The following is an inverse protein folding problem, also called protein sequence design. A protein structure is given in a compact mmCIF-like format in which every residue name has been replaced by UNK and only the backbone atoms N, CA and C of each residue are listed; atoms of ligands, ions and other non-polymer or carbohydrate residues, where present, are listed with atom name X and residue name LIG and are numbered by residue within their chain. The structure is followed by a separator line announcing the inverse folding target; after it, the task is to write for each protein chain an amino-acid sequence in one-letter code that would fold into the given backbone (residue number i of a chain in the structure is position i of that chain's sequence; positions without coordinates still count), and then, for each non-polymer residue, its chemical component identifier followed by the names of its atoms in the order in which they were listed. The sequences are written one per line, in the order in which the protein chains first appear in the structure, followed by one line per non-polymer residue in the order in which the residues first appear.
data_IF_356488624833
#
_entry.id   IF_356488624833
#
_cell.length_a   1.000
_cell.length_b   1.000
_cell.length_c   1.000
_cell.angle_alpha   90.00
_cell.angle_beta   90.00
_cell.angle_gamma   90.00
#
_symmetry.space_group_name_H-M   'P 1'
#
loop_
_entity.id
_entity.type
_entity.pdbx_description
1 polymer ?
#
# COMPACT_ATOMS: atom_id res chain seq x y z
N UNK A 1 25.37 -2.63 -17.66
CA UNK A 1 26.39 -2.55 -16.99
C UNK A 1 26.15 -2.99 -15.25
N UNK A 2 24.76 -2.16 -14.76
CA UNK A 2 24.32 -2.71 -13.67
C UNK A 2 24.03 -3.79 -12.64
N UNK A 3 23.85 -4.88 -13.90
CA UNK A 3 23.70 -6.51 -12.84
C UNK A 3 25.10 -6.66 -12.48
N UNK A 4 25.95 -6.40 -12.59
CA UNK A 4 27.61 -6.63 -12.07
C UNK A 4 27.65 -5.69 -11.10
N UNK A 5 27.16 -4.87 -10.69
CA UNK A 5 27.30 -4.34 -9.33
C UNK A 5 26.18 -4.89 -8.12
N UNK A 6 25.18 -5.22 -8.96
CA UNK A 6 23.74 -6.00 -8.07
C UNK A 6 24.31 -7.01 -7.39
N UNK A 7 25.28 -7.95 -7.82
CA UNK A 7 25.65 -9.54 -7.38
C UNK A 7 26.44 -9.25 -5.83
N UNK A 8 26.87 -8.49 -5.64
CA UNK A 8 27.52 -8.00 -4.45
C UNK A 8 26.47 -7.41 -3.53
N UNK A 9 26.04 -6.58 -3.79
CA UNK A 9 24.92 -5.86 -3.09
C UNK A 9 23.61 -6.83 -2.52
N UNK A 10 22.90 -7.75 -3.57
CA UNK A 10 22.49 -8.92 -3.54
C UNK A 10 22.82 -9.83 -2.07
N UNK A 11 24.18 -10.05 -2.60
CA UNK A 11 24.65 -11.13 -1.33
C UNK A 11 24.72 -10.33 -0.24
N UNK A 12 24.98 -9.10 0.16
CA UNK A 12 24.94 -8.23 1.29
C UNK A 12 23.54 -8.32 2.25
N UNK A 13 22.72 -7.88 1.07
CA UNK A 13 21.06 -7.97 1.87
C UNK A 13 20.48 -9.57 1.77
N UNK A 14 20.87 -10.32 1.26
CA UNK A 14 20.44 -12.06 1.74
C UNK A 14 20.88 -12.44 3.00
N UNK A 15 22.14 -11.83 3.33
CA UNK A 15 22.90 -12.19 4.53
C UNK A 15 22.51 -11.52 5.29
N UNK A 16 21.68 -9.91 5.24
CA UNK A 16 20.80 -9.20 6.29
C UNK A 16 19.60 -9.96 6.67
N UNK A 17 18.97 -10.45 5.68
CA UNK A 17 17.77 -10.84 5.15
C UNK A 17 17.60 -12.39 6.60
N UNK A 18 19.11 -12.99 5.89
CA UNK A 18 18.72 -14.07 7.41
C UNK A 18 19.40 -14.18 8.55
N UNK A 19 19.82 -12.94 8.89
CA UNK A 19 20.16 -12.49 10.22
C UNK A 19 18.94 -12.35 10.82
N UNK A 20 18.11 -12.05 10.62
CA UNK A 20 16.14 -11.41 10.90
C UNK A 20 15.45 -13.05 11.03
N UNK A 21 15.53 -14.15 10.09
CA UNK A 21 15.05 -14.86 10.37
C UNK A 21 15.84 -16.90 9.16
N UNK A 22 14.83 -17.98 9.35
CA UNK A 22 15.33 -18.58 9.10
C UNK A 22 15.35 -18.33 7.56
N UNK A 23 14.01 -18.10 7.30
CA UNK A 23 13.45 -18.29 5.79
C UNK A 23 13.39 -16.65 5.01
N UNK A 24 13.17 -16.93 3.79
CA UNK A 24 13.42 -15.03 3.12
C UNK A 24 12.80 -15.35 2.24
N UNK A 25 11.84 -14.18 1.74
CA UNK A 25 11.20 -13.86 0.36
C UNK A 25 12.03 -13.52 -0.32
N UNK A 26 12.04 -14.37 -1.67
CA UNK A 26 13.22 -13.56 -2.76
C UNK A 26 12.02 -13.13 -3.96
N UNK A 27 11.35 -12.17 -4.24
CA UNK A 27 11.05 -12.13 -5.25
C UNK A 27 11.44 -11.47 -6.98
N UNK A 28 10.87 -10.93 -8.12
CA UNK A 28 11.36 -10.25 -9.05
C UNK A 28 11.14 -8.99 -8.38
N UNK A 29 11.91 -8.14 -8.94
CA UNK A 29 12.21 -6.83 -8.82
C UNK A 29 11.29 -5.92 -10.18
N UNK A 30 10.11 -5.45 -9.75
CA UNK A 30 8.78 -5.21 -11.03
C UNK A 30 9.21 -3.56 -10.70
N UNK A 31 9.68 -3.16 -12.18
CA UNK A 31 9.83 -1.61 -12.02
C UNK A 31 8.28 -0.75 -12.20
N UNK A 32 7.79 -0.03 -11.11
CA UNK A 32 6.89 1.08 -11.70
C UNK A 32 6.80 2.04 -10.84
N UNK A 33 5.05 2.35 -10.40
CA UNK A 33 5.12 3.47 -9.39
C UNK A 33 3.92 2.59 -8.34
N UNK A 34 4.47 2.87 -7.02
CA UNK A 34 4.07 2.66 -6.03
C UNK A 34 2.72 3.10 -6.22
N UNK A 35 1.56 1.93 -5.89
CA UNK A 35 0.48 2.73 -5.57
C UNK A 35 -0.41 2.00 -4.09
N UNK A 36 -1.08 2.96 -3.15
CA UNK A 36 -1.25 2.74 -2.36
C UNK A 36 -3.11 2.52 -2.20
N UNK A 37 -3.64 1.79 -1.74
CA UNK A 37 -5.45 1.60 -2.04
C UNK A 37 -5.98 0.97 -0.87
N UNK A 38 -6.83 1.88 -0.54
CA UNK A 38 -7.37 1.65 1.28
C UNK A 38 -8.56 1.35 0.80
N UNK A 39 -9.42 0.45 1.60
CA UNK A 39 -10.81 0.04 1.96
C UNK A 39 -10.78 -0.54 3.31
N UNK A 40 -12.58 0.33 3.39
CA UNK A 40 -13.15 -0.01 4.25
C UNK A 40 -14.04 -0.96 4.22
N UNK A 41 -14.62 -2.00 4.77
CA UNK A 41 -16.01 -2.58 4.82
C UNK A 41 -16.97 -2.29 6.31
N UNK A 42 -17.56 -1.24 6.28
CA UNK A 42 -18.57 -1.23 7.21
C UNK A 42 -19.64 -1.08 7.62
N UNK A 43 -20.91 -2.42 8.11
CA UNK A 43 -22.15 -2.20 8.45
C UNK A 43 -22.93 -2.62 6.70
N UNK A 44 -22.04 -3.95 6.07
CA UNK A 44 -22.16 -3.77 4.82
C UNK A 44 -21.95 -3.43 3.74
N UNK A 45 -21.45 -2.18 3.75
CA UNK A 45 -21.05 -1.12 2.89
C UNK A 45 -19.71 -1.13 2.66
N UNK A 46 -18.77 -1.08 1.27
CA UNK A 46 -17.90 -1.00 0.94
C UNK A 46 -17.54 0.98 0.89
N UNK A 47 -16.51 0.86 1.29
CA UNK A 47 -15.72 2.42 1.04
C UNK A 47 -14.24 2.27 0.33
N UNK A 48 -14.31 2.72 -0.89
CA UNK A 48 -12.97 2.17 -1.87
C UNK A 48 -12.37 3.62 -1.61
N UNK A 49 -11.70 4.16 -0.95
CA UNK A 49 -10.78 5.07 -0.86
C UNK A 49 -10.53 5.73 -2.13
N UNK A 50 -10.10 6.48 -2.72
CA UNK A 50 -8.98 7.50 -3.55
C UNK A 50 -7.34 6.80 -3.76
N UNK A 51 -6.77 6.19 -4.79
CA UNK A 51 -5.63 5.70 -4.58
C UNK A 51 -4.62 6.99 -4.43
N UNK A 52 -3.61 6.45 -3.46
CA UNK A 52 -2.34 7.34 -3.40
C UNK A 52 -1.38 6.67 -4.21
N UNK A 53 -0.28 7.46 -4.72
CA UNK A 53 1.07 7.12 -5.38
C UNK A 53 1.86 7.57 -4.47
N UNK A 54 2.95 6.77 -4.43
CA UNK A 54 4.47 6.87 -3.12
C UNK A 54 5.45 7.05 -3.96
N UNK A 55 5.91 8.08 -4.16
CA UNK A 55 6.76 8.77 -4.98
C UNK A 55 8.04 8.64 -3.86
N UNK A 56 9.06 7.67 -3.99
CA UNK A 56 10.24 7.83 -3.10
C UNK A 56 11.57 9.08 -3.77
N UNK A 57 12.14 9.59 -3.31
CA UNK A 57 12.95 10.45 -3.60
C UNK A 57 14.36 9.92 -3.53
N UNK A 58 14.95 8.55 -2.83
CA UNK A 58 15.44 7.55 -3.58
C UNK A 58 15.25 6.29 -4.17
N UNK A 59 16.46 6.52 -4.99
CA UNK A 59 16.58 5.34 -6.28
C UNK A 59 16.00 3.89 -5.45
N UNK A 60 16.55 3.46 -3.89
CA UNK A 60 16.53 2.28 -3.20
C UNK A 60 15.59 2.78 -1.91
N UNK A 61 14.57 1.93 -2.27
CA UNK A 61 13.52 1.91 -0.86
C UNK A 61 13.98 1.13 0.24
N UNK A 62 15.36 1.85 0.97
CA UNK A 62 15.46 0.74 2.07
C UNK A 62 14.34 1.03 3.51
N UNK A 63 14.63 0.14 4.40
CA UNK A 63 13.59 0.43 5.87
C UNK A 63 13.83 1.69 6.15
N UNK A 64 15.02 2.66 6.21
CA UNK A 64 14.61 4.15 6.26
C UNK A 64 13.93 5.05 6.11
N UNK A 65 13.77 4.73 4.20
CA UNK A 65 12.63 5.34 3.77
C UNK A 65 11.32 5.03 4.43
N UNK A 66 11.15 4.50 4.46
CA UNK A 66 9.88 4.01 4.92
C UNK A 66 9.11 4.52 6.00
N UNK A 67 9.97 4.95 7.19
CA UNK A 67 9.74 5.27 8.48
C UNK A 67 10.34 6.82 8.77
N UNK A 68 11.21 7.43 8.18
CA UNK A 68 11.95 8.71 8.53
C UNK A 68 10.97 9.40 7.31
N UNK A 69 10.10 10.40 8.02
CA UNK A 69 9.31 11.41 7.71
C UNK A 69 9.64 12.79 6.41
N UNK A 70 9.70 12.73 5.67
CA UNK A 70 10.29 13.56 4.11
C UNK A 70 11.12 12.97 3.23
N UNK A 71 11.15 11.27 3.46
CA UNK A 71 11.75 10.61 1.90
C UNK A 71 10.67 9.99 1.02
N UNK A 72 9.17 10.35 1.26
CA UNK A 72 8.66 10.40 0.06
C UNK A 72 7.75 11.31 0.16
N UNK A 73 7.15 11.33 -0.76
CA UNK A 73 5.57 12.42 -0.88
C UNK A 73 5.07 11.46 -1.75
N UNK A 74 3.29 11.29 -0.99
CA UNK A 74 2.21 10.76 -1.09
C UNK A 74 1.05 11.76 -2.12
N UNK A 75 1.00 11.73 -2.71
CA UNK A 75 0.36 11.96 -3.90
C UNK A 75 -1.50 11.64 -4.01
N UNK A 76 -2.99 11.92 -3.44
CA UNK A 76 -3.89 11.72 -3.00
C UNK A 76 -4.56 13.14 -3.92
N UNK A 77 -5.56 12.41 -4.71
CA UNK A 77 -5.85 11.23 -5.94
C UNK A 77 -4.63 10.72 -6.47
N UNK A 78 -4.21 10.08 -6.62
CA UNK A 78 -3.19 9.23 -7.73
C UNK A 78 -3.15 9.78 -9.01
N UNK A 79 -2.58 10.51 -9.72
CA UNK A 79 -2.13 10.76 -11.43
C UNK A 79 -2.49 9.23 -12.31
N UNK A 80 -3.31 8.75 -12.64
CA UNK A 80 -3.61 7.26 -13.06
C UNK A 80 -5.15 7.45 -14.20
N UNK A 81 -4.87 6.53 -15.10
CA UNK A 81 -5.62 6.45 -15.99
C UNK A 81 -7.35 5.81 -15.24
N UNK A 82 -8.39 5.79 -16.12
CA UNK A 82 -9.46 5.72 -15.61
C UNK A 82 -9.05 3.86 -15.42
N UNK A 83 -8.94 2.94 -15.95
CA UNK A 83 -8.91 1.60 -16.74
C UNK A 83 -8.15 1.26 -15.24
N UNK A 84 -6.37 1.96 -15.26
CA UNK A 84 -5.62 1.32 -14.01
C UNK A 84 -6.36 2.02 -12.71
N UNK A 85 -7.13 3.02 -12.71
CA UNK A 85 -7.91 2.82 -11.72
C UNK A 85 -9.00 1.74 -11.28
N UNK A 86 -9.55 1.24 -11.90
CA UNK A 86 -10.39 0.53 -12.23
C UNK A 86 -9.98 -0.93 -11.86
N UNK A 87 -8.94 -1.35 -12.24
CA UNK A 87 -8.17 -2.04 -12.35
C UNK A 87 -7.74 -2.71 -10.72
N UNK A 88 -7.04 -1.47 -10.28
CA UNK A 88 -6.52 -1.40 -8.92
C UNK A 88 -7.46 -1.74 -7.68
N UNK A 89 -8.69 -1.28 -7.92
CA UNK A 89 -9.93 -1.41 -7.64
C UNK A 89 -10.63 -2.39 -7.38
N UNK A 90 -10.50 -3.09 -8.52
CA UNK A 90 -10.91 -4.42 -8.61
C UNK A 90 -10.34 -5.49 -7.78
N UNK A 91 -8.39 -5.25 -7.86
CA UNK A 91 -7.67 -6.41 -7.32
C UNK A 91 -7.85 -5.83 -5.96
N UNK A 92 -7.77 -4.89 -5.36
CA UNK A 92 -8.37 -4.37 -3.71
C UNK A 92 -9.37 -5.30 -3.30
N UNK A 93 -10.50 -5.04 -3.86
CA UNK A 93 -11.69 -5.73 -3.46
C UNK A 93 -11.48 -7.43 -3.81
N UNK A 94 -10.85 -8.14 -4.34
CA UNK A 94 -10.68 -8.92 -4.72
C UNK A 94 -9.41 -9.93 -2.90
N UNK A 95 -8.71 -8.87 -3.20
CA UNK A 95 -7.41 -9.41 -1.86
C UNK A 95 -8.34 -8.92 -0.82
N UNK A 96 -9.09 -8.16 -0.40
CA UNK A 96 -9.98 -8.23 0.47
C UNK A 96 -10.95 -9.67 0.81
N UNK A 97 -11.52 -9.88 -0.12
CA UNK A 97 -12.05 -10.76 -0.05
C UNK A 97 -11.97 -12.12 0.35
N UNK A 98 -10.27 -12.58 -0.60
CA UNK A 98 -9.75 -13.33 -0.86
C UNK A 98 -9.22 -14.15 0.51
N UNK A 99 -8.32 -12.81 1.23
CA UNK A 99 -7.96 -12.56 2.63
C UNK A 99 -8.92 -12.73 3.64
N UNK A 100 -10.17 -12.77 3.54
CA UNK A 100 -11.55 -12.75 4.71
C UNK A 100 -10.64 -11.93 5.48
N UNK A 101 -10.80 -10.38 4.92
CA UNK A 101 -10.44 -9.39 5.70
C UNK A 101 -11.88 -8.74 6.28
N UNK A 102 -11.87 -7.97 7.45
CA UNK A 102 -12.67 -7.53 7.74
C UNK A 102 -12.01 -5.66 8.89
N UNK A 103 -13.34 -4.85 8.60
CA UNK A 103 -12.56 -3.27 8.76
C UNK A 103 -12.44 -2.78 7.70
N UNK A 104 -10.65 -2.06 8.02
CA UNK A 104 -9.89 -0.93 7.31
C UNK A 104 -8.88 -1.94 6.64
N UNK A 105 -8.49 -1.96 5.48
CA UNK A 105 -7.29 -2.68 5.16
C UNK A 105 -6.42 -1.54 3.84
N UNK A 106 -4.89 -1.62 3.74
CA UNK A 106 -4.60 -1.00 2.89
C UNK A 106 -3.50 -1.62 1.90
N UNK A 107 -3.84 -2.12 0.54
CA UNK A 107 -3.66 -3.46 -0.41
C UNK A 107 -2.32 -2.06 -1.30
N UNK A 108 -1.08 -2.87 -1.26
CA UNK A 108 0.02 -1.93 -1.93
C UNK A 108 0.19 -2.72 -3.45
N UNK A 109 0.39 -2.03 -4.24
CA UNK A 109 0.85 -2.61 -5.95
C UNK A 109 1.58 -1.38 -6.47
N UNK A 110 2.49 -2.05 -7.45
CA UNK A 110 3.39 -1.91 -8.23
C UNK A 110 2.90 -2.13 -9.99
N UNK A 111 2.63 -0.25 -10.30
CA UNK A 111 1.98 -0.40 -11.53
C UNK A 111 2.88 0.28 -12.57
N UNK A 112 3.56 -0.60 -13.82
CA UNK A 112 4.19 -0.87 -14.46
C UNK A 112 4.27 0.28 -15.69
N UNK A 113 4.80 0.89 -16.55
CA UNK A 113 4.91 1.95 -17.20
C UNK A 113 3.48 1.32 -17.92
N UNK A 114 3.58 0.01 -18.70
CA UNK A 114 2.57 -0.10 -19.62
C UNK A 114 1.16 -0.55 -19.32
N UNK A 115 1.21 0.08 -17.58
CA UNK A 115 -0.32 0.14 -16.82
C UNK A 115 -0.88 -0.93 -16.33
N UNK A 116 0.15 -2.06 -16.07
CA UNK A 116 -0.18 -3.37 -15.24
C UNK A 116 0.09 -3.61 -13.99
N UNK A 117 -1.15 -3.33 -13.17
CA UNK A 117 -0.70 -3.54 -11.72
C UNK A 117 -0.19 -5.42 -11.43
N UNK A 118 0.62 -4.66 -10.40
CA UNK A 118 1.80 -5.93 -9.62
C UNK A 118 1.09 -5.59 -7.82
N UNK A 119 0.09 -6.70 -7.42
CA UNK A 119 -0.03 -6.92 -6.42
C UNK A 119 1.73 -6.81 -4.79
N UNK A 120 1.82 -6.15 -4.46
CA UNK A 120 3.06 -6.82 -3.42
C UNK A 120 2.63 -7.06 -1.93
N UNK A 121 1.44 -6.76 -1.17
CA UNK A 121 1.27 -6.74 -0.15
C UNK A 121 -0.40 -6.10 0.16
N UNK A 122 -0.73 -6.99 1.56
CA UNK A 122 -2.52 -6.32 2.29
C UNK A 122 -1.88 -5.98 3.30
N UNK A 123 -2.09 -4.93 3.99
CA UNK A 123 -1.99 -4.06 5.36
C UNK A 123 -3.27 -4.35 6.09
N UNK A 124 -3.39 -5.10 6.97
CA UNK A 124 -4.77 -5.50 7.49
C UNK A 124 -4.75 -4.74 8.85
N UNK A 125 -3.90 -4.08 9.18
CA UNK A 125 -3.95 -3.01 10.24
C UNK A 125 -2.61 -1.89 9.74
N UNK A 126 -3.57 -0.99 8.54
CA UNK A 126 -2.73 0.54 8.10
C UNK A 126 -2.75 1.25 8.79
N UNK A 127 -1.31 2.10 9.13
CA UNK A 127 -1.62 3.53 9.68
C UNK A 127 -2.70 4.42 9.81
N UNK A 128 -2.94 4.94 11.29
CA UNK A 128 -4.10 5.28 10.89
C UNK A 128 -4.05 6.67 11.81
N UNK A 129 -2.13 6.79 12.06
CA UNK A 129 -2.39 8.86 12.34
C UNK A 129 -3.02 9.39 11.22
N UNK A 130 -3.30 11.27 11.56
CA UNK A 130 -3.70 11.86 10.69
C UNK A 130 -2.44 11.95 9.73
N UNK A 131 -1.68 12.02 9.72
CA UNK A 131 -0.59 11.81 8.93
C UNK A 131 -0.12 10.53 7.42
N UNK A 132 -1.61 9.36 7.94
CA UNK A 132 -1.04 8.12 7.46
C UNK A 132 -1.86 8.20 6.17
N UNK A 133 -1.61 7.16 5.04
CA UNK A 133 -1.77 6.91 3.43
C UNK A 133 -3.72 6.95 3.81
N UNK A 134 -4.12 6.10 4.82
CA UNK A 134 -5.59 6.15 4.47
C UNK A 134 -6.57 6.55 5.28
N UNK A 135 -6.37 7.69 6.29
CA UNK A 135 -6.66 8.95 7.13
C UNK A 135 -6.68 9.95 5.54
N UNK A 136 -5.46 10.40 5.25
CA UNK A 136 -5.73 11.40 3.81
C UNK A 136 -6.39 10.80 2.79
N UNK A 137 -6.36 9.63 2.12
CA UNK A 137 -7.30 9.08 1.14
C UNK A 137 -8.82 9.58 1.46
N UNK A 138 -9.12 9.31 3.10
CA UNK A 138 -10.48 9.30 3.36
C UNK A 138 -10.91 10.98 3.58
N UNK A 139 -9.82 11.96 3.91
CA UNK A 139 -10.13 13.27 3.76
C UNK A 139 -10.34 13.69 2.06
N UNK A 140 -10.00 13.06 1.57
CA UNK A 140 -10.26 13.17 0.23
C UNK A 140 -10.98 12.80 -0.78
N UNK A 141 -12.47 12.02 0.16
CA UNK A 141 -13.45 11.46 0.04
C UNK A 141 -14.55 12.49 1.03
N UNK A 142 -13.79 13.39 1.79
CA UNK A 142 -14.59 14.48 2.65
C UNK A 142 -15.03 13.89 3.54
N UNK A 143 -14.63 12.75 3.95
CA UNK A 143 -14.62 12.14 5.57
C UNK A 143 -13.73 12.20 6.44
N UNK A 144 -13.78 12.90 7.72
CA UNK A 144 -13.24 13.01 8.85
C UNK A 144 -12.39 12.33 9.22
N UNK A 145 -11.44 12.56 10.06
CA UNK A 145 -10.41 11.15 11.02
C UNK A 145 -11.79 10.62 12.18
N UNK A 146 -12.75 11.44 12.47
CA UNK A 146 -13.87 11.03 13.21
C UNK A 146 -14.70 10.14 12.87
N UNK A 147 -15.35 10.76 11.63
CA UNK A 147 -16.18 10.37 11.53
C UNK A 147 -15.50 8.23 10.68
N UNK A 148 -14.32 8.43 10.41
CA UNK A 148 -13.90 6.99 9.91
C UNK A 148 -13.51 6.39 10.93
N UNK A 149 -13.35 6.54 12.02
CA UNK A 149 -13.19 5.85 13.57
C UNK A 149 -14.51 5.43 13.83
N UNK A 150 -15.56 6.60 13.77
CA UNK A 150 -16.95 6.29 13.79
C UNK A 150 -17.41 4.79 13.40
N UNK A 151 -17.67 4.56 12.06
CA UNK A 151 -17.37 4.11 11.26
C UNK A 151 -16.77 2.67 11.72
N UNK A 152 -15.69 2.55 11.60
CA UNK A 152 -14.82 1.31 12.04
C UNK A 152 -15.30 0.65 13.55
N UNK A 153 -16.14 1.78 14.99
CA UNK A 153 -15.98 1.10 15.97
C UNK A 153 -17.22 0.87 16.11
N UNK A 154 -18.26 1.50 15.49
CA UNK A 154 -19.58 1.06 15.53
C UNK A 154 -19.86 -0.48 15.10
N UNK A 155 -18.88 -0.58 13.61
CA UNK A 155 -19.11 -1.79 12.67
C UNK A 155 -18.50 -2.90 13.82
N UNK A 156 -17.32 -2.92 14.45
CA UNK A 156 -16.32 -3.93 15.80
C UNK A 156 -18.04 -4.23 16.85
N UNK A 157 -18.59 -2.64 17.00
CA UNK A 157 -19.40 -3.37 18.31
C UNK A 157 -20.71 -4.21 17.82
N UNK A 158 -20.69 -3.88 16.54
CA UNK A 158 -22.02 -4.54 16.49
C UNK A 158 -21.85 -6.59 16.19
N UNK A 159 -21.19 -6.73 16.14
CA UNK A 159 -20.28 -7.96 16.25
C UNK A 159 -20.20 -8.99 17.31
#
# INVERSE_FOLDING_TARGET
RDLVRSRGLGDVYKRQAFAQGDEILIEECVAGREMGCGMLVAGGREYVFPITEIVSKKDFFDYEAKYTAGFSDEITPADITPEVKAELNRMTREAYRTCRCSGVVRVDFIVTPAGVPYFIELNSIPGMSGGSIVPKQAREMGMSLGELYDIIIADTCRK
#
